data_IF_919633137948
#
_entry.id   IF_919633137948
#
_cell.length_a   1.000
_cell.length_b   1.000
_cell.length_c   1.000
_cell.angle_alpha   90.00
_cell.angle_beta   90.00
_cell.angle_gamma   90.00
#
_symmetry.space_group_name_H-M   'P 1'
#
loop_
_entity.id
_entity.type
_entity.pdbx_description
1 polymer ?
#
# COMPACT_ATOMS: atom_id res chain seq x y z
N UNK A 1 -33.44 16.96 5.08
CA UNK A 1 -33.02 15.63 5.13
C UNK A 1 -32.66 15.75 3.88
N UNK A 2 -31.21 16.31 3.02
CA UNK A 2 -30.54 15.91 2.17
C UNK A 2 -30.10 14.45 1.32
N UNK A 3 -31.24 14.04 0.35
CA UNK A 3 -30.83 12.74 -0.19
C UNK A 3 -29.98 12.62 -0.40
N UNK A 4 -29.00 11.02 -0.20
CA UNK A 4 -28.17 10.77 -0.78
C UNK A 4 -28.30 10.43 -2.49
N UNK A 5 -26.89 11.19 -3.24
CA UNK A 5 -27.32 11.63 -4.54
C UNK A 5 -27.27 9.59 -5.16
N UNK A 6 -27.68 9.17 -5.75
CA UNK A 6 -27.99 7.71 -6.08
C UNK A 6 -26.51 7.32 -6.39
N UNK A 7 -25.70 6.31 -6.49
CA UNK A 7 -25.13 5.54 -7.27
C UNK A 7 -24.94 5.65 -8.50
N UNK A 8 -23.96 6.18 -9.29
CA UNK A 8 -23.65 5.56 -10.73
C UNK A 8 -23.96 4.51 -11.10
N UNK A 9 -25.13 3.88 -11.77
CA UNK A 9 -25.34 2.61 -12.85
C UNK A 9 -24.18 1.81 -13.19
N UNK A 10 -22.96 1.65 -12.37
CA UNK A 10 -22.03 0.79 -12.36
C UNK A 10 -22.68 -0.75 -12.90
N UNK A 11 -22.54 -0.94 -14.23
CA UNK A 11 -23.00 -2.39 -14.69
C UNK A 11 -21.48 -3.06 -14.64
N UNK A 12 -21.47 -4.02 -13.13
CA UNK A 12 -20.25 -4.98 -13.58
C UNK A 12 -20.79 -6.04 -14.69
N UNK A 13 -19.57 -6.20 -15.58
CA UNK A 13 -19.56 -7.14 -16.27
C UNK A 13 -19.25 -8.79 -15.55
N UNK A 14 -19.98 -9.49 -15.32
CA UNK A 14 -19.74 -10.76 -15.03
C UNK A 14 -18.63 -10.76 -15.33
N UNK A 15 -17.92 -11.46 -13.98
CA UNK A 15 -16.45 -11.53 -13.78
C UNK A 15 -16.09 -12.91 -14.90
N UNK A 16 -15.14 -13.01 -15.37
CA UNK A 16 -15.11 -14.24 -16.40
C UNK A 16 -14.29 -14.84 -15.74
N UNK A 17 -15.17 -16.22 -15.58
CA UNK A 17 -14.33 -16.68 -14.93
C UNK A 17 -13.23 -17.36 -15.15
N UNK A 18 -12.21 -16.86 -14.71
CA UNK A 18 -10.55 -17.16 -14.28
C UNK A 18 -10.69 -18.41 -12.94
N UNK A 19 -10.26 -19.41 -13.65
CA UNK A 19 -10.04 -20.84 -12.77
C UNK A 19 -8.60 -20.09 -11.81
N UNK A 20 -8.44 -19.51 -10.86
CA UNK A 20 -7.55 -19.79 -10.23
C UNK A 20 -7.40 -20.87 -9.84
N UNK A 21 -6.06 -21.43 -9.66
CA UNK A 21 -5.54 -22.34 -8.54
C UNK A 21 -4.91 -22.28 -7.09
N UNK A 22 -5.66 -22.23 -6.25
CA UNK A 22 -5.27 -21.77 -4.97
C UNK A 22 -3.84 -22.51 -4.50
N UNK A 23 -3.24 -23.44 -5.41
CA UNK A 23 -2.38 -24.43 -5.26
C UNK A 23 -1.15 -23.88 -5.48
N UNK A 24 -1.50 -22.72 -6.14
CA UNK A 24 -0.14 -21.62 -6.76
C UNK A 24 0.52 -20.72 -5.34
N UNK A 25 -0.58 -20.36 -4.48
CA UNK A 25 -0.47 -19.35 -3.21
C UNK A 25 0.30 -20.12 -1.99
N UNK A 26 -0.45 -21.29 -2.32
CA UNK A 26 -0.08 -22.23 -0.56
C UNK A 26 1.41 -23.16 -1.26
N UNK A 27 2.93 -22.73 -1.61
CA UNK A 27 3.94 -23.09 -2.13
C UNK A 27 4.96 -22.89 -0.68
N UNK A 28 4.77 -24.55 -0.17
CA UNK A 28 5.20 -24.12 1.04
C UNK A 28 5.11 -23.34 2.19
N UNK A 29 4.58 -23.62 2.89
CA UNK A 29 3.94 -23.46 4.06
C UNK A 29 5.53 -23.19 5.14
N UNK A 30 6.33 -22.16 4.78
CA UNK A 30 7.63 -22.08 5.72
C UNK A 30 7.97 -23.14 6.61
N UNK A 31 8.87 -23.79 7.20
CA UNK A 31 8.86 -24.99 7.80
C UNK A 31 9.29 -24.77 9.26
N UNK A 32 8.46 -23.28 9.53
CA UNK A 32 8.57 -22.30 11.15
C UNK A 32 7.37 -22.67 11.48
N UNK A 33 7.30 -23.08 12.86
CA UNK A 33 6.41 -23.01 14.07
C UNK A 33 5.41 -21.67 13.76
N UNK A 34 4.78 -21.28 12.94
CA UNK A 34 3.75 -20.19 12.79
C UNK A 34 2.53 -20.87 12.94
N UNK A 35 1.86 -20.23 13.82
CA UNK A 35 0.39 -21.15 14.40
C UNK A 35 -0.81 -21.02 13.55
N UNK A 36 -0.66 -20.01 12.51
CA UNK A 36 -1.47 -19.78 11.18
C UNK A 36 -0.95 -19.97 10.10
N UNK A 37 -1.73 -20.09 9.07
CA UNK A 37 -0.94 -20.22 7.71
C UNK A 37 -1.07 -19.15 7.18
N UNK A 38 -2.43 -18.16 7.93
CA UNK A 38 -2.51 -16.87 7.18
C UNK A 38 -1.42 -15.60 8.07
N UNK A 39 -0.56 -16.12 9.11
CA UNK A 39 0.29 -15.46 10.00
C UNK A 39 1.12 -14.74 8.77
N UNK A 40 1.20 -13.67 8.47
CA UNK A 40 2.12 -12.55 7.59
C UNK A 40 3.61 -12.09 8.50
N UNK A 41 4.36 -11.70 7.88
CA UNK A 41 5.79 -11.69 8.55
C UNK A 41 5.72 -10.51 9.58
N UNK A 42 4.94 -9.47 9.32
CA UNK A 42 4.75 -8.74 10.62
C UNK A 42 3.81 -9.22 12.10
N UNK A 43 3.64 -10.76 11.49
CA UNK A 43 2.50 -10.73 12.99
C UNK A 43 3.33 -11.93 13.64
N UNK A 44 4.74 -11.87 13.24
CA UNK A 44 5.72 -12.51 14.35
C UNK A 44 6.22 -11.72 15.45
N UNK A 45 6.35 -12.28 16.72
CA UNK A 45 6.30 -11.63 17.70
C UNK A 45 8.05 -10.89 18.03
N UNK A 46 8.66 -11.50 17.12
CA UNK A 46 10.19 -10.64 16.56
C UNK A 46 9.91 -8.76 16.52
N UNK A 47 8.84 -9.02 14.87
CA UNK A 47 8.85 -7.81 14.45
C UNK A 47 7.84 -7.12 15.31
N UNK A 48 6.69 -7.49 16.07
CA UNK A 48 6.25 -6.88 17.23
C UNK A 48 7.22 -5.98 18.41
N UNK A 49 8.28 -6.31 18.12
CA UNK A 49 9.38 -5.80 19.17
C UNK A 49 9.61 -4.79 18.41
N UNK A 50 9.74 -4.27 17.08
CA UNK A 50 10.08 -3.09 16.53
C UNK A 50 8.76 -2.24 15.84
N UNK A 51 7.29 -3.15 15.97
CA UNK A 51 6.10 -2.39 15.80
C UNK A 51 5.70 -2.53 17.05
N UNK A 52 5.80 -1.40 17.88
CA UNK A 52 5.48 -1.14 19.18
C UNK A 52 3.68 -0.38 18.54
N UNK A 53 2.44 -1.38 19.04
CA UNK A 53 1.51 -1.06 18.64
C UNK A 53 0.76 -0.01 19.83
N UNK A 54 1.80 1.16 19.80
CA UNK A 54 1.43 1.94 20.95
C UNK A 54 0.27 2.90 21.17
N UNK A 55 -0.27 2.74 20.10
CA UNK A 55 -1.55 3.68 19.80
C UNK A 55 -2.78 2.32 20.29
N UNK A 56 -2.24 1.35 20.12
CA UNK A 56 -3.52 0.20 19.81
C UNK A 56 -4.29 -0.35 18.57
N UNK A 57 -3.82 0.70 17.77
CA UNK A 57 -4.48 0.21 16.31
C UNK A 57 -5.01 -0.89 16.14
N UNK A 58 -3.48 -2.54 16.21
CA UNK A 58 -3.78 -3.46 16.11
C UNK A 58 -4.55 -4.16 17.07
N UNK A 59 -4.27 -4.00 18.46
CA UNK A 59 -4.86 -4.84 19.45
C UNK A 59 -6.28 -4.16 20.30
N UNK A 60 -6.78 -3.19 19.29
CA UNK A 60 -8.19 -2.54 19.45
C UNK A 60 -9.10 -3.38 18.09
N UNK A 61 -7.92 -3.83 16.96
CA UNK A 61 -9.20 -4.10 16.15
C UNK A 61 -9.53 -5.35 16.10
N UNK A 62 -10.92 -5.07 15.35
CA UNK A 62 -11.97 -6.87 15.75
C UNK A 62 -11.12 -7.34 14.66
N UNK A 63 -10.03 -7.26 13.85
CA UNK A 63 -9.63 -8.09 12.86
C UNK A 63 -8.39 -8.88 13.60
N UNK A 64 -7.60 -8.38 14.33
CA UNK A 64 -6.35 -9.08 14.84
C UNK A 64 -6.75 -10.05 15.35
N UNK A 65 -8.05 -10.68 15.76
CA UNK A 65 -8.42 -11.74 16.15
C UNK A 65 -9.21 -12.84 15.17
N UNK A 66 -9.26 -12.07 13.74
CA UNK A 66 -9.94 -12.46 13.09
C UNK A 66 -9.60 -14.27 12.25
N UNK A 67 -9.66 -15.05 12.25
CA UNK A 67 -9.95 -16.49 12.27
C UNK A 67 -10.95 -16.97 10.99
N UNK A 68 -10.24 -17.57 10.05
CA UNK A 68 -11.09 -18.13 8.69
C UNK A 68 -11.75 -19.00 9.09
N UNK A 69 -13.13 -19.25 8.46
CA UNK A 69 -14.24 -20.49 9.03
C UNK A 69 -14.40 -20.82 7.60
N UNK A 70 -13.98 -22.53 7.21
CA UNK A 70 -14.16 -22.54 6.05
C UNK A 70 -15.81 -23.26 5.89
N UNK A 71 -16.52 -23.10 6.70
CA UNK A 71 -18.04 -23.63 6.37
C UNK A 71 -18.91 -22.10 6.11
N UNK A 72 -17.69 -21.11 6.40
CA UNK A 72 -18.45 -19.50 6.08
C UNK A 72 -17.68 -18.55 5.65
N UNK A 73 -16.67 -18.85 5.04
CA UNK A 73 -15.41 -17.86 4.12
C UNK A 73 -15.84 -16.77 4.03
N UNK A 74 -15.64 -15.66 4.84
CA UNK A 74 -15.36 -14.36 4.87
C UNK A 74 -14.43 -13.45 3.42
N UNK A 75 -15.37 -13.32 2.42
CA UNK A 75 -14.67 -11.98 1.55
C UNK A 75 -14.62 -10.73 1.62
N UNK A 76 -13.37 -10.49 1.44
CA UNK A 76 -13.02 -8.67 1.33
C UNK A 76 -12.72 -8.63 0.12
N UNK A 77 -13.65 -7.07 -0.14
CA UNK A 77 -13.69 -6.60 -1.44
C UNK A 77 -13.02 -5.17 -1.28
N UNK A 78 -12.65 -4.30 -2.43
CA UNK A 78 -11.75 -3.31 -2.21
C UNK A 78 -12.01 -2.57 -3.86
N UNK A 79 -13.14 -2.26 -3.67
CA UNK A 79 -13.37 -1.13 -4.93
C UNK A 79 -12.35 0.67 -5.02
N UNK A 80 -11.36 -0.16 -5.87
CA UNK A 80 -10.31 1.66 -5.72
C UNK A 80 -10.77 1.85 -7.19
N UNK A 81 -10.47 3.27 -7.56
CA UNK A 81 -9.87 4.21 -8.88
C UNK A 81 -9.37 3.12 -10.03
N UNK A 82 -9.61 3.66 -11.27
CA UNK A 82 -8.69 2.88 -11.74
C UNK A 82 -7.91 3.44 -12.20
N UNK A 83 -6.32 2.96 -12.44
CA UNK A 83 -5.21 3.52 -12.30
C UNK A 83 -4.41 2.92 -14.07
N UNK A 84 -3.57 3.86 -14.42
CA UNK A 84 -3.42 3.81 -15.54
C UNK A 84 -1.73 2.39 -15.30
N UNK A 85 -0.56 2.65 -16.46
CA UNK A 85 0.46 2.27 -16.60
C UNK A 85 1.47 2.11 -15.25
N UNK A 86 2.28 1.35 -14.93
CA UNK A 86 3.33 1.04 -14.13
C UNK A 86 4.91 2.36 -14.88
N UNK A 87 5.10 2.67 -13.31
CA UNK A 87 5.75 3.97 -13.24
C UNK A 87 7.16 2.90 -14.19
N UNK A 88 7.39 2.40 -15.03
CA UNK A 88 8.67 1.64 -15.26
C UNK A 88 9.50 2.44 -16.76
N UNK A 89 10.28 1.65 -17.00
CA UNK A 89 11.15 2.26 -18.24
C UNK A 89 12.09 3.92 -17.76
N UNK A 90 12.66 4.60 -18.65
CA UNK A 90 13.00 6.19 -18.30
C UNK A 90 11.62 7.39 -18.59
N UNK A 91 11.72 7.42 -17.32
CA UNK A 91 10.85 8.51 -16.79
C UNK A 91 11.36 9.72 -16.85
N UNK A 92 10.87 10.95 -16.60
CA UNK A 92 11.28 12.60 -16.72
C UNK A 92 11.69 12.53 -15.23
N UNK A 93 12.46 13.82 -15.33
CA UNK A 93 12.81 14.49 -13.78
C UNK A 93 11.58 14.99 -12.93
N UNK A 94 10.45 15.17 -13.72
CA UNK A 94 9.34 15.58 -12.85
C UNK A 94 8.48 14.70 -12.28
N UNK A 95 8.77 13.21 -13.11
CA UNK A 95 8.23 12.05 -12.48
C UNK A 95 8.88 11.68 -11.81
N UNK A 96 10.28 11.63 -11.09
CA UNK A 96 10.84 11.73 -10.37
C UNK A 96 10.25 12.50 -9.34
N UNK A 97 10.03 13.60 -9.38
CA UNK A 97 9.68 14.90 -8.53
C UNK A 97 8.53 14.46 -7.82
N UNK A 98 7.50 14.23 -8.75
CA UNK A 98 6.26 13.75 -8.28
C UNK A 98 6.03 12.69 -7.36
N UNK A 99 6.84 11.59 -7.56
CA UNK A 99 6.91 10.80 -7.15
C UNK A 99 7.72 10.27 -5.60
N UNK A 100 8.33 11.17 -5.58
CA UNK A 100 9.21 11.60 -4.15
C UNK A 100 8.05 12.43 -3.46
N UNK A 101 7.44 13.30 -3.90
CA UNK A 101 6.59 13.90 -3.39
C UNK A 101 5.36 12.91 -2.99
N UNK A 102 4.79 11.96 -3.33
CA UNK A 102 3.57 11.23 -2.91
C UNK A 102 4.00 10.03 -1.69
N UNK A 103 5.66 9.79 -2.02
CA UNK A 103 5.97 9.08 -0.38
C UNK A 103 6.35 9.82 0.52
N UNK A 104 6.75 11.33 0.36
CA UNK A 104 6.76 11.61 1.20
C UNK A 104 5.51 11.92 2.24
N UNK A 105 4.67 12.42 1.31
CA UNK A 105 3.14 12.05 2.03
C UNK A 105 2.83 11.00 2.59
N UNK A 106 3.31 10.01 2.28
CA UNK A 106 2.94 8.56 2.64
C UNK A 106 3.12 8.38 4.02
N UNK A 107 5.05 9.17 3.73
CA UNK A 107 5.41 8.91 4.95
C UNK A 107 5.56 9.66 6.60
N UNK A 108 4.76 11.04 6.00
CA UNK A 108 4.33 12.36 6.70
C UNK A 108 3.11 11.49 7.22
N UNK A 109 2.23 10.81 6.81
CA UNK A 109 1.29 9.34 7.51
C UNK A 109 1.65 8.92 8.46
N UNK A 110 2.96 8.50 8.70
CA UNK A 110 4.03 7.12 9.52
C UNK A 110 4.00 6.38 8.82
N UNK A 111 3.67 6.35 7.30
CA UNK A 111 3.14 4.62 7.02
C UNK A 111 4.92 4.62 6.07
N UNK A 112 4.90 3.44 6.14
CA UNK A 112 6.37 3.17 5.86
C UNK A 112 6.13 1.76 4.72
N UNK A 113 6.28 1.61 3.13
CA UNK A 113 6.00 1.15 2.18
C UNK A 113 7.97 0.54 1.83
N UNK A 114 7.62 -0.82 1.96
CA UNK A 114 8.79 -1.63 2.23
C UNK A 114 9.14 -2.30 0.50
N UNK A 115 7.97 -2.09 -0.21
CA UNK A 115 8.10 -2.63 -1.90
C UNK A 115 8.34 -2.17 -2.48
N UNK A 116 8.74 -1.09 -2.56
CA UNK A 116 9.11 0.02 -3.54
C UNK A 116 9.63 -0.07 -4.90
N UNK A 117 8.88 -0.36 -5.64
CA UNK A 117 8.96 -0.90 -7.03
C UNK A 117 8.21 -0.20 -8.03
N UNK A 118 8.90 0.14 -9.29
CA UNK A 118 8.16 0.52 -10.44
C UNK A 118 6.77 0.37 -10.81
N UNK A 119 6.62 -0.89 -10.29
CA UNK A 119 5.01 -2.35 -10.68
C UNK A 119 3.95 -1.26 -9.63
N UNK A 120 4.72 -0.70 -8.44
CA UNK A 120 4.15 -0.58 -7.56
C UNK A 120 3.72 1.01 -7.18
N UNK A 121 3.92 1.58 -8.39
CA UNK A 121 3.48 3.29 -8.71
C UNK A 121 3.09 3.37 -9.95
N UNK A 122 1.39 3.67 -9.86
CA UNK A 122 0.63 3.65 -11.21
C UNK A 122 0.57 5.12 -11.70
N UNK A 123 0.29 5.48 -12.56
CA UNK A 123 0.05 6.66 -13.59
C UNK A 123 -1.76 6.85 -13.15
N UNK A 124 -2.31 7.96 -12.64
CA UNK A 124 -3.20 8.59 -12.40
C UNK A 124 -3.56 9.40 -13.93
N UNK A 125 -4.52 7.91 -14.64
CA UNK A 125 -5.65 9.02 -15.98
C UNK A 125 -6.84 9.18 -15.74
N UNK A 126 -7.64 9.26 -14.46
CA UNK A 126 -8.46 9.80 -13.98
C UNK A 126 -9.21 10.71 -14.72
N UNK A 127 -10.90 11.08 -14.95
CA UNK A 127 -11.31 12.19 -15.23
C UNK A 127 -10.82 12.99 -14.26
N UNK A 128 -11.25 14.35 -14.81
CA UNK A 128 -10.80 15.44 -13.71
C UNK A 128 -11.60 16.00 -12.85
N UNK A 129 -12.74 15.56 -13.30
CA UNK A 129 -13.90 15.42 -11.75
C UNK A 129 -13.69 15.14 -10.36
N UNK A 130 -13.19 13.91 -10.71
CA UNK A 130 -12.56 13.18 -9.48
C UNK A 130 -10.65 13.67 -8.83
N UNK A 131 -10.16 14.33 -9.79
CA UNK A 131 -8.68 14.51 -9.31
C UNK A 131 -8.96 15.73 -7.45
N UNK A 132 -8.59 14.75 -6.78
CA UNK A 132 -8.27 15.87 -5.72
C UNK A 132 -6.41 15.82 -5.61
N UNK A 133 -6.51 17.21 -5.05
CA UNK A 133 -5.51 18.07 -5.14
C UNK A 133 -4.87 17.43 -3.57
N UNK A 134 -3.47 16.75 -3.47
CA UNK A 134 -2.58 16.95 -2.36
C UNK A 134 -2.86 18.11 -1.61
N UNK A 135 -3.67 18.13 -0.44
CA UNK A 135 -3.14 19.48 0.50
C UNK A 135 -1.92 19.62 0.94
N UNK A 136 -0.75 19.01 1.11
CA UNK A 136 0.45 19.55 1.21
C UNK A 136 1.34 20.23 0.05
N UNK A 137 1.20 19.70 -1.09
CA UNK A 137 1.66 20.52 -2.70
C UNK A 137 0.71 21.44 -3.08
N UNK A 138 -0.18 21.05 -3.29
CA UNK A 138 -1.25 21.92 -3.63
C UNK A 138 -1.35 21.55 -5.24
N UNK A 139 -0.71 20.36 -5.87
CA UNK A 139 -1.35 19.83 -7.00
C UNK A 139 -1.91 18.67 -7.03
N UNK A 140 -2.58 18.22 -8.30
CA UNK A 140 -3.04 17.03 -8.33
C UNK A 140 -1.90 15.95 -9.15
N UNK A 141 -1.30 14.98 -8.14
CA UNK A 141 -0.04 13.85 -8.28
C UNK A 141 -0.38 13.00 -9.17
N UNK A 142 0.19 12.54 -10.24
CA UNK A 142 0.41 12.34 -11.36
C UNK A 142 0.29 10.55 -11.05
N UNK A 143 1.11 9.98 -10.03
CA UNK A 143 1.37 8.87 -10.35
C UNK A 143 0.89 8.67 -8.23
N UNK A 144 0.02 7.27 -8.23
CA UNK A 144 -0.42 6.68 -6.89
C UNK A 144 0.45 5.54 -6.75
N UNK A 145 0.67 5.43 -5.13
CA UNK A 145 1.25 3.85 -4.79
C UNK A 145 0.40 3.12 -4.51
N UNK A 146 0.43 1.94 -4.72
CA UNK A 146 -0.26 0.59 -4.42
C UNK A 146 0.12 -0.65 -3.53
N UNK A 147 -0.01 -1.27 -3.14
CA UNK A 147 0.34 -2.56 -2.87
C UNK A 147 1.08 -2.47 -1.38
N UNK A 148 0.34 -1.94 -0.69
CA UNK A 148 1.15 -1.87 0.95
C UNK A 148 0.84 -3.09 2.22
N UNK A 149 1.16 -4.21 1.24
CA UNK A 149 0.81 -5.63 2.06
C UNK A 149 2.08 -5.81 2.62
N UNK A 150 3.49 -5.03 2.45
CA UNK A 150 4.75 -4.97 3.19
C UNK A 150 4.67 -3.52 3.84
N UNK A 151 3.68 -2.37 3.73
CA UNK A 151 3.65 -1.85 4.81
C UNK A 151 3.99 -1.67 6.04
N UNK A 152 4.35 -0.77 7.10
CA UNK A 152 4.20 -0.91 8.86
C UNK A 152 3.94 0.98 9.09
N UNK A 153 3.10 1.10 9.65
CA UNK A 153 2.95 2.02 10.76
C UNK A 153 3.38 2.68 11.56
N UNK A 154 4.56 3.47 11.85
CA UNK A 154 4.79 4.21 12.57
C UNK A 154 4.67 5.31 13.16
N UNK A 155 4.09 5.28 14.63
CA UNK A 155 4.28 6.53 15.63
C UNK A 155 4.98 7.99 15.61
N UNK A 156 4.60 8.79 14.11
CA UNK A 156 5.96 9.90 14.58
C UNK A 156 5.88 10.27 15.26
N UNK A 157 5.36 10.80 16.54
CA UNK A 157 5.42 11.20 17.50
C UNK A 157 5.85 10.86 18.58
N UNK A 158 5.94 9.36 18.47
CA UNK A 158 7.07 8.89 19.74
C UNK A 158 8.09 7.58 19.09
N UNK A 159 8.54 8.18 17.51
CA UNK A 159 9.38 7.42 16.80
C UNK A 159 10.38 7.18 17.61
N UNK A 160 10.78 6.00 17.77
CA UNK A 160 12.42 5.65 18.32
C UNK A 160 13.55 6.45 17.30
N UNK A 161 14.52 6.63 17.50
CA UNK A 161 15.98 7.07 16.87
C UNK A 161 15.84 6.21 15.46
N UNK A 162 15.47 4.81 15.65
CA UNK A 162 15.45 3.67 14.53
C UNK A 162 14.35 4.32 13.71
N UNK A 163 13.08 4.34 14.28
CA UNK A 163 12.19 4.87 13.55
C UNK A 163 12.53 6.32 12.61
N UNK A 164 12.98 7.14 13.10
CA UNK A 164 13.16 8.89 12.64
C UNK A 164 14.17 8.68 11.17
N UNK A 165 15.12 7.60 11.56
CA UNK A 165 16.39 7.43 10.43
C UNK A 165 15.75 6.73 9.39
N UNK A 166 14.54 5.68 9.83
CA UNK A 166 13.67 5.30 8.63
C UNK A 166 12.95 5.69 7.43
N UNK A 167 12.54 6.78 8.48
CA UNK A 167 11.16 7.85 7.46
C UNK A 167 12.33 8.82 6.50
N UNK A 168 13.67 9.21 7.42
CA UNK A 168 14.27 10.12 6.39
C UNK A 168 15.30 9.81 5.61
N UNK A 169 15.50 8.30 5.62
CA UNK A 169 16.37 7.62 4.63
C UNK A 169 15.82 7.78 3.28
N UNK A 170 14.52 7.78 2.37
CA UNK A 170 14.10 7.50 1.38
C UNK A 170 14.07 7.94 0.40
N UNK A 171 14.57 9.06 0.41
CA UNK A 171 15.37 9.37 -1.38
C UNK A 171 16.00 9.32 -1.52
N UNK A 172 17.14 8.72 -0.72
CA UNK A 172 18.36 7.19 -0.95
C UNK A 172 17.60 6.51 -1.64
N UNK A 173 16.27 6.04 -0.91
CA UNK A 173 15.37 4.27 -1.61
C UNK A 173 15.78 4.36 -2.88
N UNK A 174 14.98 5.44 -3.34
CA UNK A 174 14.26 5.89 -4.75
C UNK A 174 15.50 5.55 -6.12
N UNK A 175 17.00 6.51 -5.28
CA UNK A 175 18.08 6.35 -6.29
C UNK A 175 18.46 4.84 -5.94
N UNK A 176 18.31 4.32 -5.18
CA UNK A 176 19.27 2.89 -4.99
C UNK A 176 18.22 1.92 -5.49
N UNK A 177 16.95 1.80 -5.84
CA UNK A 177 15.83 0.61 -6.18
C UNK A 177 16.34 0.54 -7.27
N UNK A 178 16.79 -0.73 -8.02
CA UNK A 178 16.92 -1.36 -9.19
C UNK A 178 16.36 -0.86 -10.01
N UNK A 179 15.34 -0.94 -9.72
CA UNK A 179 14.44 -0.63 -10.77
C UNK A 179 13.38 1.04 -11.59
N UNK A 180 13.76 1.94 -10.58
CA UNK A 180 13.46 2.96 -11.60
C UNK A 180 14.57 3.57 -12.09
N UNK A 181 13.89 3.81 -13.44
CA UNK A 181 15.13 5.17 -14.03
C UNK A 181 14.60 6.37 -14.40
N UNK A 182 14.90 7.24 -14.02
CA UNK A 182 14.85 8.58 -14.15
C UNK A 182 16.07 9.25 -14.79
N UNK A 183 15.47 10.06 -16.11
CA UNK A 183 16.19 10.96 -16.70
C UNK A 183 16.82 11.77 -15.49
N UNK A 184 18.33 12.72 -15.85
CA UNK A 184 18.81 13.69 -15.22
C UNK A 184 18.05 15.18 -15.52
N UNK A 185 18.52 15.95 -15.18
CA UNK A 185 17.56 17.53 -15.13
C UNK A 185 18.85 17.85 -16.39
#
# INVERSE_FOLDING_TARGET
MAAQPGYPAIAFVPWDERTHSFKATDGRVPTWSCPSPDWLPDDRPIAQQYISDLAGFKQGSPWNTWQRDDEDPTLAVLVMELLGGPCDGTRSAEDKEDVVAVFDDIANCGVLHENLSPWNVLSYDGPASSQQTCQRHGIVHRWRVIDFDRSWFVDLDNTTTFGSRTVHSRKTMLDSSAGFSFRSK
#
